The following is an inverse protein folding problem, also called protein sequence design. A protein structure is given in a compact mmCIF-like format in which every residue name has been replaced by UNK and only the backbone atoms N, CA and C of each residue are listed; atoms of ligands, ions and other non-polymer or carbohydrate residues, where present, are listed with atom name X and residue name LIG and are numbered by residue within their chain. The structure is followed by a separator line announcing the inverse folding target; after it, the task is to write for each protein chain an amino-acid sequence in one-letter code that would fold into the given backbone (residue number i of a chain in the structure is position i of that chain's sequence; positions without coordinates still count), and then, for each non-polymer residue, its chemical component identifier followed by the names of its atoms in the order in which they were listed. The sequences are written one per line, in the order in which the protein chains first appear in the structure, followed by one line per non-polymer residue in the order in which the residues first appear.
data_IF_025102945499
#
_entry.id   IF_025102945499
#
_cell.length_a   1.000
_cell.length_b   1.000
_cell.length_c   1.000
_cell.angle_alpha   90.00
_cell.angle_beta   90.00
_cell.angle_gamma   90.00
#
_symmetry.space_group_name_H-M   'P 1'
#
loop_
_entity.id
_entity.type
_entity.pdbx_description
1 polymer ?
#
# COMPACT_ATOMS: atom_id res chain seq x y z
N UNK A 1 18.37 10.74 -5.25
CA UNK A 1 17.89 9.06 -5.01
C UNK A 1 18.70 8.53 -4.61
N UNK A 2 18.34 8.50 -2.77
CA UNK A 2 19.39 7.95 -1.62
C UNK A 2 17.91 8.12 -0.77
N UNK A 3 16.91 6.83 -0.74
CA UNK A 3 17.94 6.06 0.43
C UNK A 3 16.57 4.88 -0.11
N UNK A 4 16.86 3.89 -0.78
CA UNK A 4 16.31 2.93 -0.95
C UNK A 4 16.92 1.52 -0.33
N UNK A 5 18.10 1.69 0.54
CA UNK A 5 19.22 1.00 0.43
C UNK A 5 19.62 0.45 1.93
N UNK A 6 18.87 0.96 3.02
CA UNK A 6 18.71 0.40 3.97
C UNK A 6 17.65 -0.74 4.67
N UNK A 7 16.83 -0.54 4.00
CA UNK A 7 15.35 -1.39 4.53
C UNK A 7 15.96 -3.01 3.37
N UNK A 8 16.88 -3.26 3.03
CA UNK A 8 17.04 -4.57 2.32
C UNK A 8 17.90 -5.79 3.16
N UNK A 9 18.33 -4.24 4.61
CA UNK A 9 19.12 -5.06 5.42
C UNK A 9 18.74 -5.79 6.84
N UNK A 10 16.85 -5.73 6.68
CA UNK A 10 16.61 -6.78 7.38
C UNK A 10 15.43 -8.04 6.89
N UNK A 11 15.60 -8.15 5.13
CA UNK A 11 15.06 -9.11 5.16
C UNK A 11 15.59 -10.13 4.14
N UNK A 12 16.54 -10.69 4.68
CA UNK A 12 17.56 -11.93 4.19
C UNK A 12 18.30 -13.21 4.77
N UNK A 13 17.30 -12.78 5.95
CA UNK A 13 17.24 -14.48 6.85
C UNK A 13 15.94 -15.74 6.36
N UNK A 14 15.04 -15.27 4.95
CA UNK A 14 13.74 -16.14 5.55
C UNK A 14 13.31 -15.71 4.12
N UNK A 15 13.94 -16.77 2.84
CA UNK A 15 13.05 -17.34 1.55
C UNK A 15 12.56 -18.37 2.38
N UNK A 16 12.48 -18.97 3.41
CA UNK A 16 11.85 -19.71 3.88
C UNK A 16 10.83 -19.55 5.19
N UNK A 17 10.30 -18.04 4.63
CA UNK A 17 8.71 -17.75 5.53
C UNK A 17 7.49 -18.79 4.92
N UNK A 18 7.49 -19.81 4.45
CA UNK A 18 6.26 -20.66 3.94
C UNK A 18 5.97 -21.50 5.09
N UNK A 19 6.37 -21.37 6.60
CA UNK A 19 6.09 -22.19 7.26
C UNK A 19 5.16 -21.51 8.49
N UNK A 20 5.15 -19.98 8.94
CA UNK A 20 4.89 -19.10 9.66
C UNK A 20 3.30 -18.09 8.93
N UNK A 21 3.24 -18.60 8.35
CA UNK A 21 2.09 -18.13 7.34
C UNK A 21 0.41 -18.83 7.44
N UNK A 22 0.50 -19.06 8.41
CA UNK A 22 -0.61 -20.11 8.96
C UNK A 22 -1.49 -19.34 10.62
N UNK A 23 -0.38 -18.39 11.54
CA UNK A 23 -1.29 -18.29 12.47
C UNK A 23 -1.25 -16.83 12.70
N UNK A 24 -1.19 -15.89 12.05
CA UNK A 24 -1.38 -14.74 11.92
C UNK A 24 -2.51 -13.66 10.71
N UNK A 25 -3.37 -14.65 10.66
CA UNK A 25 -4.32 -14.06 9.68
C UNK A 25 -5.31 -13.38 10.56
N UNK A 26 -5.25 -12.50 11.45
CA UNK A 26 -6.23 -11.48 11.74
C UNK A 26 -7.58 -11.69 11.31
N UNK A 27 -8.86 -11.26 12.10
CA UNK A 27 -10.07 -11.51 11.28
C UNK A 27 -10.20 -10.30 10.56
N UNK A 28 -9.23 -9.05 11.07
CA UNK A 28 -9.70 -7.96 10.48
C UNK A 28 -8.58 -8.80 8.41
N UNK A 29 -7.82 -8.63 8.27
CA UNK A 29 -7.25 -9.45 7.26
C UNK A 29 -7.77 -10.32 6.24
N UNK A 30 -9.16 -11.28 7.20
CA UNK A 30 -9.56 -12.13 6.50
C UNK A 30 -11.01 -11.11 5.90
N UNK A 31 -11.23 -10.57 6.33
CA UNK A 31 -12.09 -9.67 6.35
C UNK A 31 -11.69 -8.84 4.68
N UNK A 32 -10.79 -8.01 5.10
CA UNK A 32 -10.28 -7.46 3.81
C UNK A 32 -10.16 -8.13 2.59
N UNK A 33 -9.53 -9.42 2.98
CA UNK A 33 -9.24 -10.28 1.65
C UNK A 33 -10.78 -10.86 0.82
N UNK A 34 -11.51 -11.09 1.67
CA UNK A 34 -12.71 -11.40 1.06
C UNK A 34 -13.46 -10.43 0.50
N UNK A 35 -13.38 -9.08 0.71
CA UNK A 35 -13.64 -7.99 0.32
C UNK A 35 -12.80 -7.17 -0.74
N UNK A 36 -11.51 -7.36 -0.89
CA UNK A 36 -10.73 -6.96 -1.82
C UNK A 36 -10.63 -8.37 -3.52
N UNK A 37 -11.12 -9.34 -2.75
CA UNK A 37 -11.61 -10.47 -4.26
C UNK A 37 -12.92 -9.99 -4.90
N UNK A 38 -13.95 -9.51 -4.21
CA UNK A 38 -15.04 -9.02 -4.70
C UNK A 38 -14.72 -7.93 -5.74
N UNK A 39 -14.13 -6.53 -4.60
CA UNK A 39 -13.82 -5.44 -5.65
C UNK A 39 -12.63 -5.44 -6.93
N UNK A 40 -11.58 -6.49 -6.36
CA UNK A 40 -11.34 -6.80 -7.98
C UNK A 40 -12.33 -7.54 -9.06
N UNK A 41 -12.60 -8.42 -8.82
CA UNK A 41 -13.53 -9.03 -9.76
C UNK A 41 -14.51 -7.66 -10.36
N UNK A 42 -14.92 -6.63 -9.60
CA UNK A 42 -16.02 -5.91 -10.34
C UNK A 42 -15.04 -4.58 -11.03
N UNK A 43 -13.41 -4.82 -11.02
CA UNK A 43 -12.53 -3.69 -11.06
C UNK A 43 -12.64 -4.36 -12.94
N UNK A 44 -12.08 -5.70 -12.79
CA UNK A 44 -12.13 -6.23 -14.28
C UNK A 44 -13.05 -6.08 -15.09
N UNK A 45 -14.38 -5.91 -14.69
CA UNK A 45 -15.92 -5.71 -15.23
C UNK A 45 -15.68 -4.33 -15.42
N UNK A 46 -15.24 -3.21 -15.04
CA UNK A 46 -15.75 -1.66 -14.65
C UNK A 46 -14.47 -1.84 -16.20
N UNK A 47 -13.31 -2.09 -16.06
CA UNK A 47 -12.28 -2.62 -17.22
C UNK A 47 -12.66 -3.01 -18.73
N UNK A 48 -13.38 -3.97 -18.73
CA UNK A 48 -14.03 -4.94 -19.71
C UNK A 48 -14.77 -3.34 -20.30
N UNK A 49 -15.84 -3.07 -19.51
CA UNK A 49 -16.85 -1.72 -20.29
C UNK A 49 -15.92 -0.54 -20.58
N UNK A 50 -14.80 -0.39 -20.21
CA UNK A 50 -14.27 1.06 -20.57
C UNK A 50 -13.84 0.35 -21.88
N UNK A 51 -12.80 -1.10 -21.93
CA UNK A 51 -12.05 -1.17 -23.13
C UNK A 51 -13.26 -0.84 -24.21
N UNK A 52 -14.71 -1.44 -24.24
CA UNK A 52 -15.79 -1.88 -24.82
C UNK A 52 -16.26 -0.16 -25.23
N UNK A 53 -16.18 0.67 -24.26
CA UNK A 53 -16.96 2.47 -24.69
C UNK A 53 -15.34 2.83 -25.48
N UNK A 54 -13.99 2.46 -25.44
CA UNK A 54 -12.88 2.99 -26.31
C UNK A 54 -13.28 2.50 -27.66
N UNK A 55 -13.93 1.46 -28.34
CA UNK A 55 -14.06 1.34 -29.69
C UNK A 55 -14.90 1.96 -30.63
N UNK A 56 -15.68 2.84 -29.48
CA UNK A 56 -16.63 3.69 -30.01
C UNK A 56 -16.37 4.97 -29.89
N UNK A 57 -15.51 5.65 -30.31
CA UNK A 57 -14.87 7.27 -30.15
C UNK A 57 -15.69 8.39 -30.19
N UNK A 58 -16.98 8.05 -30.46
CA UNK A 58 -17.97 9.42 -30.44
C UNK A 58 -18.84 9.81 -28.65
N UNK A 59 -18.57 8.52 -27.80
CA UNK A 59 -19.24 8.59 -26.53
C UNK A 59 -18.80 9.22 -25.96
N UNK A 60 -18.33 10.63 -25.97
CA UNK A 60 -17.71 11.18 -24.30
C UNK A 60 -18.78 11.49 -23.28
N UNK A 61 -19.92 11.49 -22.87
CA UNK A 61 -21.08 10.93 -22.11
C UNK A 61 -20.32 9.50 -21.24
N UNK A 62 -20.09 8.49 -22.41
CA UNK A 62 -19.74 7.49 -21.69
C UNK A 62 -18.50 7.54 -20.97
N UNK A 63 -17.91 7.92 -21.24
CA UNK A 63 -15.96 8.04 -20.81
C UNK A 63 -16.39 8.71 -19.59
N UNK A 64 -17.15 10.30 -19.48
CA UNK A 64 -17.81 10.72 -17.93
C UNK A 64 -18.22 9.57 -17.26
N UNK A 65 -18.55 9.13 -17.55
CA UNK A 65 -19.88 8.20 -16.39
C UNK A 65 -19.32 6.87 -16.09
N UNK A 66 -18.13 6.10 -16.47
CA UNK A 66 -17.33 5.42 -16.52
C UNK A 66 -16.02 5.74 -15.99
N UNK A 67 -15.23 6.60 -15.64
CA UNK A 67 -14.58 7.63 -14.90
C UNK A 67 -14.73 7.50 -13.50
N UNK A 68 -16.26 8.18 -13.51
CA UNK A 68 -16.83 8.58 -11.93
C UNK A 68 -16.96 7.13 -11.81
N UNK A 69 -17.22 6.20 -11.70
CA UNK A 69 -17.59 4.54 -11.73
C UNK A 69 -16.33 4.17 -10.91
N UNK A 70 -14.84 4.33 -11.75
CA UNK A 70 -13.31 4.08 -10.91
C UNK A 70 -13.54 5.04 -10.29
N UNK A 71 -13.68 5.99 -10.33
CA UNK A 71 -13.23 7.08 -8.82
C UNK A 71 -13.73 6.47 -7.60
N UNK A 72 -15.59 6.38 -7.93
CA UNK A 72 -15.92 6.09 -6.72
C UNK A 72 -15.73 4.47 -6.50
N UNK A 73 -15.13 3.69 -7.10
CA UNK A 73 -15.31 2.03 -6.59
C UNK A 73 -13.46 2.30 -6.02
N UNK A 74 -12.68 3.26 -6.68
CA UNK A 74 -11.83 3.09 -5.63
C UNK A 74 -11.50 3.93 -4.50
N UNK A 75 -12.41 5.00 -4.19
CA UNK A 75 -12.62 5.61 -3.54
C UNK A 75 -13.01 4.83 -2.07
N UNK A 76 -14.28 3.66 -2.43
CA UNK A 76 -14.77 2.73 -1.90
C UNK A 76 -13.95 2.06 -1.19
N UNK A 77 -12.78 1.48 -1.68
CA UNK A 77 -11.77 0.69 -1.33
C UNK A 77 -11.24 1.30 -0.03
N UNK A 78 -10.87 2.47 -0.29
CA UNK A 78 -10.00 3.13 0.95
C UNK A 78 -10.77 4.00 1.96
N UNK A 79 -11.96 3.79 1.56
CA UNK A 79 -13.04 3.67 2.67
C UNK A 79 -12.90 2.93 3.90
N UNK A 80 -12.88 1.71 2.99
CA UNK A 80 -12.52 0.38 3.80
C UNK A 80 -11.61 -0.13 4.26
N UNK A 81 -10.75 0.58 3.57
CA UNK A 81 -9.41 -0.46 3.86
C UNK A 81 -9.04 0.53 5.27
N UNK A 82 -9.53 1.80 5.18
CA UNK A 82 -9.05 2.66 6.78
C UNK A 82 -9.83 2.38 7.55
N UNK A 83 -10.64 2.48 7.52
CA UNK A 83 -12.27 1.83 8.42
C UNK A 83 -11.16 0.55 9.18
N UNK A 84 -10.58 -0.52 8.39
CA UNK A 84 -10.19 -1.90 9.09
C UNK A 84 -8.62 -1.57 9.29
N UNK A 85 -7.85 -1.15 8.88
CA UNK A 85 -6.68 -0.18 9.16
C UNK A 85 -6.76 0.01 10.71
N UNK A 86 -8.49 0.86 11.11
CA UNK A 86 -8.26 1.61 12.69
C UNK A 86 -8.61 0.11 13.47
N UNK A 87 -9.29 -1.09 13.21
CA UNK A 87 -9.60 -2.11 14.01
C UNK A 87 -7.78 -2.74 14.21
N UNK A 88 -7.29 -3.56 13.16
CA UNK A 88 -6.07 -3.90 13.15
C UNK A 88 -4.80 -3.13 12.17
N UNK A 89 -4.02 -2.42 12.54
CA UNK A 89 -3.09 -1.43 11.62
C UNK A 89 -1.82 -2.91 10.71
N UNK A 90 -1.69 -3.58 11.83
CA UNK A 90 -0.32 -4.53 10.99
C UNK A 90 -1.23 -6.00 10.67
N UNK A 91 -2.52 -5.96 10.27
CA UNK A 91 -2.89 -6.93 9.41
C UNK A 91 -2.69 -6.07 7.91
N UNK A 92 -2.44 -5.34 7.64
CA UNK A 92 -1.88 -3.82 6.24
C UNK A 92 0.05 -4.02 6.33
N UNK A 93 0.85 -4.19 7.44
CA UNK A 93 1.90 -4.26 6.75
C UNK A 93 2.20 -5.52 6.01
N UNK A 94 1.41 -6.82 6.13
CA UNK A 94 1.83 -8.16 5.44
C UNK A 94 0.67 -8.41 4.77
N UNK A 95 -0.23 -8.40 3.61
CA UNK A 95 -1.12 -8.23 2.81
C UNK A 95 -1.11 -9.68 2.69
N UNK A 96 -2.58 -10.51 2.89
CA UNK A 96 -2.40 -11.66 2.47
C UNK A 96 -3.09 -12.05 1.47
N UNK A 97 -3.80 -10.67 0.63
CA UNK A 97 -4.88 -10.70 -0.39
C UNK A 97 -3.64 -10.62 -1.82
N UNK A 98 -2.78 -9.84 -1.41
CA UNK A 98 -1.35 -9.56 -2.49
C UNK A 98 -0.70 -11.23 -3.09
N UNK A 99 -0.59 -11.07 -3.96
CA UNK A 99 0.61 -12.22 -4.51
C UNK A 99 2.18 -11.37 -4.17
N UNK A 100 2.55 -12.75 -3.83
CA UNK A 100 4.04 -12.77 -3.52
C UNK A 100 4.75 -11.53 -4.56
N UNK A 101 4.71 -11.44 -5.90
CA UNK A 101 5.31 -10.58 -6.48
C UNK A 101 4.82 -9.04 -6.32
N UNK A 102 3.17 -8.31 -5.88
CA UNK A 102 2.86 -7.68 -5.50
C UNK A 102 3.40 -7.04 -4.47
N UNK A 103 3.57 -8.00 -3.28
CA UNK A 103 3.93 -7.79 -2.51
C UNK A 103 5.45 -7.44 -2.04
N UNK A 104 6.33 -7.86 -2.85
CA UNK A 104 7.65 -7.60 -3.50
C UNK A 104 7.55 -6.50 -4.30
N UNK A 105 6.88 -6.18 -4.83
CA UNK A 105 6.92 -4.84 -5.51
C UNK A 105 6.80 -3.52 -4.40
N UNK A 106 5.38 -3.89 -3.48
CA UNK A 106 5.11 -3.01 -2.38
C UNK A 106 6.51 -2.31 -1.74
N UNK A 107 6.99 -3.54 -1.60
CA UNK A 107 8.57 -3.15 -0.79
C UNK A 107 9.68 -2.66 -1.48
N UNK A 108 9.94 -2.78 -2.87
CA UNK A 108 11.13 -2.84 -3.71
C UNK A 108 10.89 -1.08 -3.99
N UNK A 109 9.39 -1.16 -4.43
CA UNK A 109 9.32 0.29 -5.06
C UNK A 109 9.16 1.67 -4.65
N UNK A 110 8.50 1.15 -3.51
CA UNK A 110 6.97 1.69 -2.48
C UNK A 110 6.33 2.39 -3.07
N UNK A 111 5.53 2.30 -2.53
CA UNK A 111 4.20 3.44 -3.18
C UNK A 111 4.48 4.75 -3.46
N UNK A 112 4.84 5.40 -4.79
CA UNK A 112 4.58 6.72 -5.09
C UNK A 112 4.05 7.20 -5.94
N UNK A 113 2.55 8.05 -6.00
CA UNK A 113 1.60 8.05 -6.88
C UNK A 113 2.37 9.10 -7.81
N UNK A 114 3.09 10.14 -7.66
CA UNK A 114 3.94 10.58 -8.25
C UNK A 114 4.46 9.88 -9.66
N UNK A 115 4.64 8.35 -9.54
CA UNK A 115 5.25 7.73 -10.80
C UNK A 115 4.05 7.70 -12.01
N UNK A 116 2.92 7.68 -11.53
CA UNK A 116 1.85 7.75 -12.46
C UNK A 116 1.92 8.85 -14.08
N UNK A 117 2.10 9.89 -13.17
CA UNK A 117 2.58 10.93 -14.01
C UNK A 117 3.57 11.03 -14.90
N UNK A 118 4.32 10.18 -15.13
CA UNK A 118 5.46 9.37 -15.92
C UNK A 118 4.77 9.29 -17.28
N UNK A 119 3.50 8.08 -16.67
CA UNK A 119 2.91 7.84 -17.82
C UNK A 119 2.26 9.00 -18.49
N UNK A 120 1.57 9.73 -17.81
CA UNK A 120 0.66 10.37 -18.91
C UNK A 120 2.00 11.63 -18.87
N UNK A 121 2.80 12.21 -18.90
CA UNK A 121 3.96 12.64 -19.44
C UNK A 121 4.58 12.09 -20.81
N UNK A 122 4.83 10.47 -20.68
CA UNK A 122 5.26 10.00 -21.60
C UNK A 122 3.65 9.76 -23.33
N UNK A 123 2.42 10.17 -22.36
CA UNK A 123 1.44 9.99 -23.27
C UNK A 123 1.29 11.18 -23.72
N UNK A 124 1.24 12.22 -22.96
CA UNK A 124 1.73 13.47 -23.91
C UNK A 124 2.51 13.99 -25.10
N UNK A 125 3.52 12.74 -24.99
CA UNK A 125 4.36 13.02 -26.23
C UNK A 125 4.34 12.16 -27.27
N UNK A 126 3.55 10.91 -27.06
CA UNK A 126 3.51 9.93 -27.99
C UNK A 126 2.13 10.46 -29.02
N UNK A 127 2.67 10.02 -30.54
CA UNK A 127 1.96 10.93 -31.76
C UNK A 127 1.68 8.93 -31.96
N UNK A 128 0.57 8.95 -31.41
CA UNK A 128 -0.88 7.92 -31.18
C UNK A 128 -2.31 8.25 -31.94
N UNK A 129 -2.09 8.22 -32.96
CA UNK A 129 -3.78 8.97 -33.54
C UNK A 129 -4.90 8.12 -32.88
N UNK A 130 -5.14 7.44 -32.41
CA UNK A 130 -6.10 6.91 -31.90
C UNK A 130 -5.90 5.99 -30.42
N UNK A 131 -6.58 6.84 -29.43
CA UNK A 131 -6.66 6.18 -28.37
C UNK A 131 -5.79 5.92 -27.02
N UNK A 132 -4.10 6.59 -27.35
CA UNK A 132 -3.12 6.49 -26.83
C UNK A 132 -2.06 8.14 -26.70
N UNK A 133 -2.71 9.03 -27.22
CA UNK A 133 -2.51 10.32 -27.22
C UNK A 133 -2.98 11.49 -26.50
N UNK A 134 -2.30 12.32 -25.55
CA UNK A 134 -3.17 13.02 -24.48
C UNK A 134 -2.59 14.15 -25.10
N UNK A 135 -1.94 14.13 -26.44
CA UNK A 135 -2.01 15.47 -27.71
C UNK A 135 -2.84 16.36 -27.68
N UNK A 136 -4.62 16.16 -27.58
CA UNK A 136 -5.55 16.67 -27.24
C UNK A 136 -5.80 17.05 -25.94
N UNK A 137 -5.50 17.11 -24.93
CA UNK A 137 -5.39 17.91 -23.68
C UNK A 137 -5.44 19.36 -23.80
N UNK A 138 -6.37 19.91 -23.12
CA UNK A 138 -6.64 21.47 -22.60
C UNK A 138 -5.83 21.91 -21.91
N UNK A 139 -5.57 23.63 -22.28
CA UNK A 139 -4.63 24.42 -21.18
C UNK A 139 -5.18 24.22 -19.61
N UNK A 140 -6.55 23.96 -19.69
CA UNK A 140 -7.10 23.92 -18.07
C UNK A 140 -6.43 22.38 -17.58
N UNK A 141 -6.84 21.43 -18.24
CA UNK A 141 -6.50 20.23 -17.81
C UNK A 141 -4.43 20.25 -17.80
N UNK A 142 -4.31 20.30 -18.46
CA UNK A 142 -2.80 20.52 -18.00
C UNK A 142 -2.37 21.28 -16.91
N UNK A 143 -2.94 22.30 -17.34
CA UNK A 143 -2.59 23.41 -15.40
C UNK A 143 -3.43 22.78 -13.87
N UNK A 144 -4.62 21.63 -14.46
CA UNK A 144 -4.88 21.10 -13.52
C UNK A 144 -4.07 19.61 -13.14
N UNK A 145 -3.90 19.01 -13.75
CA UNK A 145 -2.67 18.20 -13.83
C UNK A 145 -1.21 18.63 -13.31
N UNK A 146 -0.59 19.74 -13.37
CA UNK A 146 0.35 20.23 -13.18
C UNK A 146 -0.08 20.48 -11.60
N UNK A 147 -1.09 21.25 -11.04
CA UNK A 147 -1.45 21.35 -9.43
C UNK A 147 -1.59 20.30 -8.69
N UNK A 148 -2.11 18.77 -9.29
CA UNK A 148 -2.10 17.92 -8.74
C UNK A 148 -0.83 17.28 -8.54
N UNK A 149 0.03 17.33 -9.14
CA UNK A 149 1.17 16.93 -9.21
C UNK A 149 1.92 17.23 -8.12
N UNK A 150 2.31 19.17 -7.60
CA UNK A 150 2.65 19.30 -7.20
C UNK A 150 1.93 19.17 -5.62
N UNK A 151 0.82 19.01 -5.75
CA UNK A 151 0.49 18.52 -3.93
C UNK A 151 0.36 17.41 -4.14
N UNK A 152 0.34 16.28 -4.82
CA UNK A 152 0.72 14.93 -4.75
C UNK A 152 1.99 15.04 -3.71
N UNK A 153 3.03 15.46 -4.52
CA UNK A 153 4.53 15.59 -4.18
C UNK A 153 4.72 15.95 -2.50
N UNK A 154 3.79 16.76 -2.48
CA UNK A 154 4.30 17.67 -1.05
C UNK A 154 3.35 16.44 -0.01
N UNK A 155 1.89 15.86 -0.32
CA UNK A 155 1.53 14.74 0.53
C UNK A 155 2.53 13.46 0.37
N UNK A 156 3.64 13.23 -0.13
CA UNK A 156 4.50 11.79 -0.35
C UNK A 156 5.37 12.42 0.14
N UNK A 157 5.71 13.61 0.32
CA UNK A 157 7.16 13.97 1.23
C UNK A 157 6.31 13.85 2.88
N UNK A 158 5.67 14.67 3.22
CA UNK A 158 4.43 14.02 4.24
C UNK A 158 4.80 12.55 4.73
N UNK A 159 4.08 11.97 3.77
CA UNK A 159 4.30 10.88 4.26
C UNK A 159 6.18 10.02 4.62
N UNK A 160 6.48 10.45 3.75
CA UNK A 160 8.10 9.62 3.71
C UNK A 160 8.88 10.26 5.32
N UNK A 161 8.79 11.78 5.26
CA UNK A 161 9.06 11.84 6.95
C UNK A 161 8.26 11.44 8.01
N UNK A 162 6.88 11.32 7.83
CA UNK A 162 6.40 10.40 9.01
C UNK A 162 6.85 9.07 8.99
N UNK A 163 7.08 8.52 8.11
CA UNK A 163 7.03 6.83 8.40
C UNK A 163 9.09 7.22 8.65
N UNK A 164 9.36 8.06 8.40
CA UNK A 164 11.05 7.84 9.00
C UNK A 164 11.13 7.84 10.67
N UNK A 165 10.03 9.20 10.52
CA UNK A 165 9.95 9.29 12.27
C UNK A 165 9.47 8.26 12.97
N UNK A 166 8.62 7.08 12.42
CA UNK A 166 7.63 5.81 12.48
C UNK A 166 8.81 4.38 12.88
N UNK A 167 9.68 4.80 11.97
CA UNK A 167 10.63 3.80 11.90
C UNK A 167 12.27 4.01 12.60
N UNK A 168 12.30 5.06 12.76
CA UNK A 168 12.94 5.54 13.94
C UNK A 168 12.64 5.16 15.56
N UNK A 169 11.79 5.40 15.49
CA UNK A 169 10.24 5.06 17.09
C UNK A 169 10.78 3.57 17.32
N UNK A 170 10.70 2.62 16.43
CA UNK A 170 10.40 1.53 15.96
C UNK A 170 12.10 0.52 16.18
N UNK A 171 13.25 1.12 15.91
CA UNK A 171 14.56 0.69 16.04
C UNK A 171 15.03 1.24 17.40
N UNK A 172 14.42 2.08 17.83
CA UNK A 172 14.27 2.25 19.33
C UNK A 172 14.99 1.11 20.49
N UNK A 173 16.23 1.25 21.18
CA UNK A 173 16.94 0.60 21.73
C UNK A 173 16.23 -0.93 22.75
N UNK A 174 15.43 -0.17 23.26
CA UNK A 174 13.96 -1.01 24.07
C UNK A 174 13.73 -2.16 23.08
N UNK A 175 13.29 -1.93 21.68
CA UNK A 175 12.51 -2.32 20.97
C UNK A 175 13.74 -3.61 20.07
N UNK A 176 14.42 -3.33 20.15
CA UNK A 176 16.22 -4.48 20.13
C UNK A 176 16.25 -5.44 21.14
N UNK A 177 15.91 -4.96 22.38
CA UNK A 177 16.67 -5.40 23.43
C UNK A 177 15.33 -6.45 23.72
N UNK A 178 13.91 -6.24 23.58
CA UNK A 178 12.82 -7.07 23.43
C UNK A 178 12.63 -8.03 22.49
N UNK A 179 13.17 -7.96 21.26
CA UNK A 179 13.57 -9.10 20.62
C UNK A 179 14.75 -9.88 20.46
N UNK A 180 15.89 -9.39 20.94
CA UNK A 180 16.84 -10.35 21.54
C UNK A 180 15.97 -11.15 22.46
N UNK A 181 15.50 -10.81 23.48
CA UNK A 181 15.15 -11.84 24.62
C UNK A 181 14.08 -12.57 24.12
N UNK A 182 13.46 -12.46 22.79
CA UNK A 182 12.39 -13.25 22.23
C UNK A 182 12.73 -14.29 21.67
N UNK A 183 14.31 -14.04 21.10
CA UNK A 183 14.90 -14.76 20.22
C UNK A 183 15.91 -15.63 21.18
N UNK A 184 16.44 -15.31 22.47
CA UNK A 184 16.61 -16.05 23.46
C UNK A 184 16.00 -16.99 24.32
N UNK A 185 14.65 -16.47 24.27
CA UNK A 185 13.53 -17.10 24.69
C UNK A 185 12.94 -18.70 23.97
N UNK A 186 12.88 -18.18 22.62
CA UNK A 186 12.66 -19.44 21.77
C UNK A 186 13.85 -20.56 21.77
N UNK A 187 15.17 -19.79 22.31
CA UNK A 187 16.32 -20.66 22.07
C UNK A 187 16.45 -21.68 23.09
N UNK A 188 16.08 -21.13 24.24
CA UNK A 188 16.03 -21.56 25.60
C UNK A 188 14.65 -23.16 25.52
N UNK A 189 14.09 -22.82 24.73
CA UNK A 189 12.82 -24.02 24.71
C UNK A 189 11.77 -23.59 25.84
N UNK A 190 11.69 -22.57 27.15
CA UNK A 190 10.73 -22.56 28.01
C UNK A 190 9.46 -21.73 27.12
N UNK A 191 8.87 -22.32 27.92
CA UNK A 191 7.20 -21.85 26.97
C UNK A 191 6.92 -21.04 27.94
N UNK A 192 7.18 -20.99 28.91
CA UNK A 192 6.64 -19.46 30.09
C UNK A 192 7.43 -18.35 29.86
N UNK A 193 9.03 -18.72 29.69
CA UNK A 193 9.69 -17.23 29.01
C UNK A 193 9.34 -16.81 27.80
N UNK A 194 9.25 -17.74 26.95
CA UNK A 194 8.31 -17.24 25.35
C UNK A 194 6.82 -16.52 25.33
N UNK A 195 5.77 -16.76 26.63
CA UNK A 195 5.03 -16.08 26.74
C UNK A 195 5.04 -14.88 27.69
N UNK A 196 6.12 -14.93 28.57
CA UNK A 196 6.27 -13.66 29.15
C UNK A 196 6.73 -12.69 28.29
N UNK A 197 7.67 -12.99 27.36
CA UNK A 197 8.69 -11.75 26.59
C UNK A 197 7.39 -11.10 25.24
N UNK A 198 6.58 -12.66 24.94
CA UNK A 198 5.78 -11.88 23.88
C UNK A 198 4.34 -11.13 24.61
N UNK A 199 4.21 -11.29 25.81
CA UNK A 199 3.36 -10.17 26.58
C UNK A 199 4.25 -8.22 26.62
N UNK A 200 5.17 -8.78 26.88
CA UNK A 200 6.04 -7.12 27.20
C UNK A 200 6.39 -7.14 25.60
N UNK A 201 6.92 -7.85 24.58
CA UNK A 201 6.73 -7.12 23.51
C UNK A 201 5.72 -6.82 22.76
N UNK A 202 4.19 -7.08 22.91
CA UNK A 202 2.55 -6.52 22.84
C UNK A 202 2.43 -5.32 23.47
N UNK A 203 2.72 -5.08 25.01
CA UNK A 203 2.42 -4.00 26.11
C UNK A 203 3.31 -2.99 25.46
N UNK A 204 4.24 -2.88 24.44
CA UNK A 204 5.49 -2.04 23.94
C UNK A 204 4.77 -1.31 22.76
N UNK A 205 4.51 -2.90 21.52
CA UNK A 205 4.22 -1.94 20.31
C UNK A 205 2.76 -1.22 20.46
N UNK A 206 2.13 -2.05 21.25
CA UNK A 206 0.41 -1.10 21.66
C UNK A 206 0.90 0.44 22.20
N UNK A 207 1.67 0.41 22.90
CA UNK A 207 1.96 2.01 23.61
C UNK A 207 2.46 2.62 22.74
N UNK A 208 3.39 2.13 21.34
CA UNK A 208 3.99 2.98 20.34
C UNK A 208 2.93 3.38 19.48
N UNK A 209 1.91 2.34 19.08
CA UNK A 209 1.09 2.65 18.58
C UNK A 209 0.03 3.48 18.63
N UNK A 210 -0.33 3.91 19.95
CA UNK A 210 -0.95 4.64 20.97
C UNK A 210 -0.44 5.78 20.81
N UNK A 211 1.07 6.43 20.45
CA UNK A 211 1.16 7.33 20.65
C UNK A 211 1.23 7.94 18.93
N UNK A 212 1.28 6.94 17.83
CA UNK A 212 1.52 7.62 16.45
C UNK A 212 -0.51 7.78 16.31
N UNK A 213 -1.40 7.85 16.67
CA UNK A 213 -2.72 8.07 16.47
C UNK A 213 -2.94 9.39 17.15
N UNK A 214 -1.96 10.32 17.30
CA UNK A 214 -2.04 11.77 17.50
C UNK A 214 -2.04 12.54 16.14
#
# INVERSE_FOLDING_TARGET
MIYNTSLAGFCSSCIGFCGLDQKMNGQVAQKFSDYYEKWMSQLEDLVKIFLLLSRDCHQEAGFETIVNKFTAHHKELYMIKWSLAHEDVLAFFNPIWLSPLENAYLWVTGWKPSMAFRLVDTLSKSDRQCGGSLRGMTEEQAKMIEALKVKIGLEEEGVEREMERQQVSVADRKIVELVKLEIQAKRSGSAEAVAKVNELVEASLKGMLAGWRR
#
